data_IF_041612532151
#
_entry.id   IF_041612532151
#
_cell.length_a   1.000
_cell.length_b   1.000
_cell.length_c   1.000
_cell.angle_alpha   90.00
_cell.angle_beta   90.00
_cell.angle_gamma   90.00
#
_symmetry.space_group_name_H-M   'P 1'
#
loop_
_entity.id
_entity.type
_entity.pdbx_description
1 polymer ?
#
# COMPACT_ATOMS: atom_id res chain seq x y z
N UNK A 1 -52.78 2.54 41.92
CA UNK A 1 -51.75 2.73 40.77
C UNK A 1 -50.05 3.17 40.77
N UNK A 2 -49.82 2.38 40.68
CA UNK A 2 -48.19 2.70 40.25
C UNK A 2 -47.72 1.94 39.24
N UNK A 3 -47.25 3.70 38.20
CA UNK A 3 -46.65 3.35 37.04
C UNK A 3 -45.26 3.32 36.94
N UNK A 4 -44.57 1.90 36.92
CA UNK A 4 -43.37 1.60 37.26
C UNK A 4 -43.18 1.84 35.85
N UNK A 5 -42.11 2.95 35.39
CA UNK A 5 -41.72 3.48 34.34
C UNK A 5 -40.25 2.96 34.48
N UNK A 6 -39.88 1.77 33.72
CA UNK A 6 -39.22 0.80 33.02
C UNK A 6 -38.24 1.54 32.24
N UNK A 7 -37.42 2.72 32.56
CA UNK A 7 -35.76 3.47 31.65
C UNK A 7 -35.38 2.43 31.14
N UNK A 8 -35.62 1.61 29.89
CA UNK A 8 -34.29 0.59 29.33
C UNK A 8 -33.79 1.43 28.89
N UNK A 9 -32.34 1.17 29.26
CA UNK A 9 -30.88 2.52 29.00
C UNK A 9 -30.36 1.62 27.89
N UNK A 10 -31.02 2.06 26.75
CA UNK A 10 -30.14 1.37 25.72
C UNK A 10 -28.80 1.68 25.74
N UNK A 11 -27.79 0.91 26.03
CA UNK A 11 -26.45 1.44 25.95
C UNK A 11 -25.93 1.05 25.10
N UNK A 12 -25.96 1.89 23.66
CA UNK A 12 -25.50 1.75 22.35
C UNK A 12 -23.55 1.78 22.72
N UNK A 13 -23.17 0.75 22.90
CA UNK A 13 -21.85 0.59 22.93
C UNK A 13 -21.50 0.70 20.93
N UNK A 14 -21.12 2.14 20.67
CA UNK A 14 -20.31 2.57 19.58
C UNK A 14 -19.34 1.72 19.86
N UNK A 15 -18.78 0.47 18.67
CA UNK A 15 -17.92 0.04 18.55
C UNK A 15 -16.82 1.11 17.90
N UNK A 16 -16.47 2.36 18.17
CA UNK A 16 -15.08 2.51 16.82
C UNK A 16 -14.17 1.80 16.88
N UNK A 17 -14.55 1.34 15.90
CA UNK A 17 -13.51 0.11 14.94
C UNK A 17 -12.45 1.19 14.69
N UNK A 18 -11.44 1.56 15.34
CA UNK A 18 -10.24 2.36 14.60
C UNK A 18 -9.37 1.95 13.43
N UNK A 19 -10.29 1.94 12.26
CA UNK A 19 -9.89 1.82 11.17
C UNK A 19 -8.59 2.51 11.12
N UNK A 20 -7.49 1.86 11.31
CA UNK A 20 -5.88 2.34 11.05
C UNK A 20 -5.97 2.69 9.33
N UNK A 21 -5.65 4.27 8.78
CA UNK A 21 -5.88 4.06 7.24
C UNK A 21 -4.75 3.07 7.23
N UNK A 22 -4.39 2.53 6.14
CA UNK A 22 -3.59 1.60 5.69
C UNK A 22 -2.98 2.73 4.61
N UNK A 23 -1.59 2.90 4.61
CA UNK A 23 -0.76 3.34 3.86
C UNK A 23 -0.56 2.50 2.39
N UNK A 24 -0.20 2.38 1.02
CA UNK A 24 -0.27 1.38 0.14
C UNK A 24 1.36 2.21 -0.13
N UNK A 25 1.82 1.31 -0.58
CA UNK A 25 3.55 1.42 -1.52
C UNK A 25 3.33 0.49 -2.68
N UNK A 26 3.87 0.95 -3.44
CA UNK A 26 4.16 -0.07 -5.03
C UNK A 26 5.30 -0.10 -5.07
N UNK A 27 5.68 -1.24 -5.74
CA UNK A 27 7.22 -2.01 -6.17
C UNK A 27 6.95 -2.10 -7.73
N UNK A 28 7.66 -0.74 -8.53
CA UNK A 28 7.60 -1.51 -10.08
C UNK A 28 8.83 -1.96 -10.76
N UNK A 29 8.98 -3.27 -10.94
CA UNK A 29 9.95 -3.89 -11.31
C UNK A 29 9.95 -4.44 -12.83
N UNK A 30 11.03 -4.92 -13.14
CA UNK A 30 11.12 -6.45 -14.32
C UNK A 30 10.90 -7.30 -13.85
N UNK A 31 9.83 -7.62 -13.32
CA UNK A 31 9.69 -9.30 -13.24
C UNK A 31 9.35 -10.21 -14.54
N UNK A 32 8.84 -9.29 -15.37
CA UNK A 32 9.59 -10.23 -16.79
C UNK A 32 10.22 -9.62 -17.61
N UNK A 33 11.12 -9.99 -18.09
CA UNK A 33 12.19 -10.01 -19.01
C UNK A 33 13.31 -9.93 -19.33
N UNK A 34 14.27 -9.30 -19.47
CA UNK A 34 15.78 -9.27 -19.27
C UNK A 34 16.72 -9.54 -17.34
N UNK A 35 15.61 -8.73 -16.43
CA UNK A 35 15.93 -8.97 -15.40
C UNK A 35 15.21 -9.56 -14.51
N UNK A 36 14.34 -10.74 -14.68
CA UNK A 36 13.34 -11.11 -13.74
C UNK A 36 13.96 -12.16 -12.97
N UNK A 37 14.65 -12.61 -13.15
CA UNK A 37 15.63 -13.35 -12.18
C UNK A 37 16.16 -12.85 -10.93
N UNK A 38 16.49 -11.70 -10.62
CA UNK A 38 17.04 -10.68 -9.79
C UNK A 38 15.98 -10.03 -8.90
N UNK A 39 14.90 -9.63 -9.77
CA UNK A 39 13.92 -8.53 -9.27
C UNK A 39 12.55 -9.30 -8.13
N UNK A 40 12.61 -11.29 -8.25
CA UNK A 40 12.04 -11.36 -6.84
C UNK A 40 12.77 -10.92 -5.50
N UNK A 41 13.58 -11.33 -5.47
CA UNK A 41 14.92 -10.93 -4.34
C UNK A 41 14.86 -9.49 -3.86
N UNK A 42 14.70 -8.75 -4.68
CA UNK A 42 14.81 -7.09 -5.03
C UNK A 42 13.60 -6.78 -4.45
N UNK A 43 12.30 -7.16 -4.99
CA UNK A 43 11.11 -6.58 -4.15
C UNK A 43 10.99 -7.51 -2.66
N UNK A 44 11.45 -8.45 -2.75
CA UNK A 44 11.40 -9.06 -1.22
C UNK A 44 11.74 -8.65 -0.09
N UNK A 45 13.27 -7.84 -0.73
CA UNK A 45 13.84 -6.60 0.10
C UNK A 45 13.26 -5.52 0.95
N UNK A 46 12.57 -5.18 -0.34
CA UNK A 46 12.08 -4.05 0.04
C UNK A 46 10.57 -3.55 0.65
N UNK A 47 9.97 -5.16 0.38
CA UNK A 47 8.76 -5.65 0.95
C UNK A 47 8.98 -5.56 2.83
N UNK A 48 10.56 -6.11 2.48
CA UNK A 48 10.75 -6.64 3.87
C UNK A 48 11.08 -5.43 4.86
N UNK A 49 11.81 -4.37 4.09
CA UNK A 49 11.96 -2.93 4.70
C UNK A 49 10.51 -2.26 5.30
N UNK A 50 9.44 -2.24 4.05
CA UNK A 50 8.25 -1.76 4.41
C UNK A 50 7.61 -2.70 5.41
N UNK A 51 7.62 -4.04 5.96
CA UNK A 51 7.10 -4.65 6.68
C UNK A 51 7.85 -4.29 8.20
N UNK A 52 9.32 -4.40 8.33
CA UNK A 52 9.66 -3.62 9.50
C UNK A 52 9.41 -1.76 9.90
N UNK A 53 9.11 -1.11 9.18
CA UNK A 53 8.47 0.19 9.26
C UNK A 53 7.08 0.28 9.62
N UNK A 54 6.34 -1.38 9.02
CA UNK A 54 4.53 -0.98 9.62
C UNK A 54 4.61 -1.74 11.16
N UNK A 55 5.48 -2.64 11.13
CA UNK A 55 5.28 -3.49 12.58
C UNK A 55 6.25 -2.39 13.66
N UNK A 56 7.04 -1.68 13.28
CA UNK A 56 7.82 -0.82 14.30
C UNK A 56 6.71 0.27 14.98
N UNK A 57 5.25 0.48 14.32
CA UNK A 57 4.77 1.59 15.18
C UNK A 57 4.99 3.00 15.40
N UNK A 58 6.12 3.44 14.38
CA UNK A 58 6.56 4.89 14.92
C UNK A 58 6.26 5.80 13.31
N UNK A 59 6.28 4.78 12.16
CA UNK A 59 6.10 5.59 11.36
C UNK A 59 4.34 5.89 10.34
N UNK A 60 4.22 6.76 10.54
CA UNK A 60 3.53 7.54 9.75
C UNK A 60 2.27 7.71 11.09
N UNK A 61 2.04 8.00 12.40
CA UNK A 61 1.58 7.55 13.52
C UNK A 61 0.68 6.46 13.69
N UNK A 62 2.21 4.98 13.27
CA UNK A 62 1.60 3.75 13.35
C UNK A 62 0.57 2.93 12.35
N UNK A 63 0.51 3.94 11.34
CA UNK A 63 -0.49 3.41 10.16
C UNK A 63 -0.16 2.36 9.64
N UNK A 64 -0.58 0.89 9.74
CA UNK A 64 -0.74 -0.14 8.60
C UNK A 64 0.60 0.13 7.21
N UNK A 65 1.30 -0.49 6.71
CA UNK A 65 1.66 -0.02 5.29
C UNK A 65 1.51 -1.81 4.60
N UNK A 66 0.38 -1.42 3.01
CA UNK A 66 0.77 -2.89 2.57
C UNK A 66 1.40 -2.40 1.36
N UNK A 67 1.74 -3.20 0.33
CA UNK A 67 2.92 -3.14 -0.62
C UNK A 67 1.85 -3.72 -1.54
N UNK A 68 1.69 -3.21 -3.16
CA UNK A 68 1.60 -4.29 -4.47
C UNK A 68 2.62 -4.25 -5.32
N UNK A 69 2.93 -5.04 -5.87
CA UNK A 69 3.97 -5.15 -6.82
C UNK A 69 3.37 -4.85 -8.44
N UNK A 70 3.57 -4.19 -9.26
CA UNK A 70 3.62 -4.03 -10.93
C UNK A 70 4.74 -4.40 -11.66
N UNK A 71 4.78 -4.96 -12.86
CA UNK A 71 5.80 -5.16 -13.90
C UNK A 71 5.93 -3.87 -14.81
N UNK A 72 7.18 -3.81 -14.88
CA UNK A 72 7.62 -2.44 -15.95
C UNK A 72 8.36 -3.40 -17.30
N UNK A 73 8.81 -4.81 -16.95
CA UNK A 73 9.53 -5.54 -17.69
C UNK A 73 10.64 -4.64 -18.28
N UNK A 74 10.46 -4.01 -17.39
CA UNK A 74 12.21 -2.79 -17.53
C UNK A 74 13.10 -2.88 -19.46
N UNK A 75 11.73 -3.24 -20.30
CA UNK A 75 12.61 -2.49 -21.56
C UNK A 75 11.14 -2.41 -22.22
N UNK A 76 10.12 -1.85 -21.91
CA UNK A 76 8.87 -1.41 -22.32
C UNK A 76 8.29 -0.05 -21.37
N UNK A 77 8.35 0.84 -22.22
CA UNK A 77 8.05 1.98 -21.53
C UNK A 77 6.38 2.17 -21.61
N UNK A 78 5.42 1.57 -22.46
CA UNK A 78 4.15 1.49 -22.14
C UNK A 78 3.82 0.59 -21.20
N UNK A 79 4.23 -0.64 -20.98
CA UNK A 79 4.07 -1.42 -19.53
C UNK A 79 4.37 -0.52 -18.85
N UNK A 80 5.82 0.12 -18.29
CA UNK A 80 6.19 1.14 -17.40
C UNK A 80 4.99 2.15 -17.14
N UNK A 81 4.26 2.31 -18.05
CA UNK A 81 3.87 3.62 -17.38
C UNK A 81 2.10 3.20 -17.25
N UNK A 82 1.67 1.64 -17.70
CA UNK A 82 0.53 1.19 -17.37
C UNK A 82 0.35 0.75 -16.07
N UNK A 83 1.96 -0.05 -15.44
CA UNK A 83 2.03 -0.70 -14.25
C UNK A 83 1.97 0.78 -13.26
N UNK A 84 2.61 1.64 -13.13
CA UNK A 84 2.08 3.09 -12.77
C UNK A 84 0.62 3.82 -12.36
N UNK A 85 0.05 3.50 -13.81
CA UNK A 85 -1.29 4.11 -13.30
C UNK A 85 -1.95 3.05 -12.95
N UNK A 86 -2.02 1.61 -13.26
CA UNK A 86 -2.53 0.55 -12.28
C UNK A 86 -2.08 0.81 -10.96
N UNK A 87 -1.17 1.22 -10.35
CA UNK A 87 -0.89 1.35 -8.92
C UNK A 87 -1.55 2.69 -8.73
N UNK A 88 -1.72 3.85 -9.09
CA UNK A 88 -2.17 5.34 -8.50
C UNK A 88 -3.30 5.04 -8.87
N UNK A 89 -3.82 4.39 -9.84
CA UNK A 89 -5.65 3.68 -9.86
C UNK A 89 -6.33 3.05 -8.59
N UNK A 90 -4.93 2.11 -8.09
CA UNK A 90 -5.17 1.53 -6.52
C UNK A 90 -4.93 2.17 -5.66
N UNK A 91 -4.81 3.34 -5.33
CA UNK A 91 -4.65 4.44 -4.36
C UNK A 91 -3.23 4.29 -3.85
N UNK A 92 -2.22 3.91 -4.17
CA UNK A 92 -0.74 3.55 -4.13
C UNK A 92 0.04 5.36 -3.32
N UNK A 93 0.13 5.49 -2.51
CA UNK A 93 0.72 6.96 -1.62
C UNK A 93 2.12 6.41 -2.65
N UNK A 94 3.00 5.98 -2.76
CA UNK A 94 4.28 5.61 -3.42
C UNK A 94 5.01 4.92 -3.71
N UNK A 95 6.04 5.13 -4.73
CA UNK A 95 6.48 3.99 -5.56
C UNK A 95 7.85 3.63 -5.15
N UNK A 96 8.64 2.74 -5.26
CA UNK A 96 10.07 2.08 -4.92
C UNK A 96 10.05 1.93 -6.83
N UNK A 97 10.81 1.83 -7.42
CA UNK A 97 11.41 1.60 -8.90
C UNK A 97 12.82 1.75 -9.18
N UNK A 98 12.81 0.94 -10.08
CA UNK A 98 14.38 0.99 -10.79
C UNK A 98 14.38 1.40 -12.26
N UNK A 99 15.04 1.61 -13.14
CA UNK A 99 14.94 2.31 -14.39
C UNK A 99 13.79 2.81 -14.77
N UNK A 100 13.03 3.47 -14.40
CA UNK A 100 11.70 4.27 -14.59
C UNK A 100 12.64 6.03 -14.83
N UNK A 101 12.78 5.98 -15.93
CA UNK A 101 12.57 7.59 -16.85
C UNK A 101 11.97 8.10 -16.89
N UNK A 102 10.80 8.61 -15.54
CA UNK A 102 9.92 9.35 -15.48
C UNK A 102 10.39 10.96 -16.53
N UNK A 103 9.59 10.91 -17.45
CA UNK A 103 9.62 12.13 -18.62
C UNK A 103 9.50 13.35 -17.36
N UNK A 104 11.44 13.69 -17.41
CA UNK A 104 11.17 15.04 -16.47
C UNK A 104 10.87 16.54 -17.67
N UNK A 105 9.77 16.84 -17.57
CA UNK A 105 9.65 18.47 -18.28
C UNK A 105 10.51 19.19 -18.06
N UNK A 106 11.43 19.42 -18.73
CA UNK A 106 12.32 20.17 -18.41
C UNK A 106 11.41 21.59 -18.71
#
# INVERSE_FOLDING_TARGET
MKKLFVAAFIFVSTFTTNIFAEVKMGIILGFTGPIESLTPAMAASAELAFKEASDSGSLLGGKKISVERADSTCVDSAAATAAAEGLISGGVAAVSYTHLTLPTKA
#
